data_IF_019726386054
#
_entry.id   IF_019726386054
#
_cell.length_a   1.000
_cell.length_b   1.000
_cell.length_c   1.000
_cell.angle_alpha   90.00
_cell.angle_beta   90.00
_cell.angle_gamma   90.00
#
_symmetry.space_group_name_H-M   'P 1'
#
loop_
_entity.id
_entity.type
_entity.pdbx_description
1 polymer ?
#
# COMPACT_ATOMS: atom_id res chain seq x y z
N UNK A 1 -3.61 -14.73 13.25
CA UNK A 1 -2.79 -14.12 11.91
C UNK A 1 -2.30 -14.65 10.82
N UNK A 2 -2.86 -13.16 9.74
CA UNK A 2 -2.83 -13.67 8.25
C UNK A 2 -1.57 -13.07 7.93
N UNK A 3 -1.07 -12.23 8.29
CA UNK A 3 0.27 -11.91 7.72
C UNK A 3 1.28 -11.36 8.58
N UNK A 4 2.34 -12.34 8.71
CA UNK A 4 3.76 -11.34 10.01
C UNK A 4 4.25 -11.37 8.93
N UNK A 5 5.20 -10.42 9.55
CA UNK A 5 6.90 -9.79 8.73
C UNK A 5 7.18 -9.78 9.84
N UNK A 6 8.65 -10.01 10.13
CA UNK A 6 9.72 -10.14 11.14
C UNK A 6 11.11 -9.50 11.10
N UNK A 7 11.23 -8.39 11.14
CA UNK A 7 12.35 -8.36 10.86
C UNK A 7 12.98 -7.97 8.90
N UNK A 8 12.11 -7.85 8.43
CA UNK A 8 12.05 -7.61 7.01
C UNK A 8 12.48 -6.13 6.99
N UNK A 9 14.03 -6.45 5.96
CA UNK A 9 14.78 -5.57 5.37
C UNK A 9 15.49 -5.72 4.01
N UNK A 10 15.38 -4.85 3.31
CA UNK A 10 15.59 -4.73 2.03
C UNK A 10 16.86 -3.92 2.04
N UNK A 11 17.92 -4.61 1.27
CA UNK A 11 19.03 -3.43 0.69
C UNK A 11 19.31 -3.46 -0.92
N UNK A 12 19.72 -2.05 -1.65
CA UNK A 12 20.30 -2.16 -2.26
C UNK A 12 21.60 -0.91 -2.18
N UNK A 13 21.99 -0.59 -3.70
CA UNK A 13 23.55 0.07 -3.42
C UNK A 13 23.40 1.21 -2.97
N UNK A 14 22.57 2.01 -3.22
CA UNK A 14 21.70 3.52 -2.52
C UNK A 14 20.67 3.69 -1.35
N UNK A 15 20.04 2.65 -1.26
CA UNK A 15 19.06 2.59 -0.39
C UNK A 15 18.59 1.41 0.46
N UNK A 16 18.54 1.42 1.67
CA UNK A 16 18.25 0.52 2.52
C UNK A 16 16.74 0.62 3.24
N UNK A 17 16.10 -0.47 3.77
CA UNK A 17 14.78 -0.01 4.45
C UNK A 17 14.90 -1.13 5.25
N UNK A 18 15.60 -0.61 6.53
CA UNK A 18 15.98 -0.95 7.96
C UNK A 18 14.73 -2.10 8.23
N UNK A 19 15.18 -2.67 9.49
CA UNK A 19 14.34 -4.02 9.87
C UNK A 19 12.97 -3.28 10.27
N UNK A 20 11.93 -4.16 9.54
CA UNK A 20 10.28 -3.75 9.64
C UNK A 20 9.95 -4.73 10.41
N UNK A 21 8.89 -5.23 11.78
CA UNK A 21 8.34 -5.50 12.27
C UNK A 21 6.38 -5.28 11.83
N UNK A 22 5.79 -6.07 11.87
CA UNK A 22 4.35 -5.95 12.56
C UNK A 22 3.73 -7.06 11.58
N UNK A 23 2.30 -7.19 11.91
CA UNK A 23 1.39 -8.27 12.00
C UNK A 23 -0.10 -7.65 11.29
N UNK A 24 -0.57 -8.73 10.62
CA UNK A 24 -2.09 -8.21 9.79
C UNK A 24 -2.93 -9.32 9.76
N UNK A 25 -4.17 -9.41 10.93
CA UNK A 25 -5.64 -10.28 11.02
C UNK A 25 -6.50 -10.40 9.74
N UNK A 26 -6.63 -11.39 9.55
CA UNK A 26 -7.91 -11.15 8.49
C UNK A 26 -8.97 -10.24 9.05
N UNK A 27 -9.00 -9.34 7.62
CA UNK A 27 -10.03 -8.69 7.77
C UNK A 27 -9.85 -7.27 8.51
N UNK A 28 -8.58 -7.29 8.43
CA UNK A 28 -7.97 -5.76 9.14
C UNK A 28 -7.34 -5.09 8.53
N UNK A 29 -7.50 -3.96 8.17
CA UNK A 29 -6.64 -2.73 7.65
C UNK A 29 -5.31 -2.16 7.81
N UNK A 30 -4.48 -2.22 7.48
CA UNK A 30 -3.02 -1.73 7.51
C UNK A 30 -2.79 -0.39 6.73
N UNK A 31 -2.26 0.72 7.15
CA UNK A 31 -1.86 1.89 6.32
C UNK A 31 -0.48 1.97 6.22
N UNK A 32 0.38 2.15 5.55
CA UNK A 32 1.80 2.36 5.58
C UNK A 32 2.50 3.76 4.62
N UNK A 33 2.23 4.68 5.70
CA UNK A 33 2.42 6.07 5.20
C UNK A 33 3.94 5.97 5.39
N UNK A 34 4.38 7.71 4.50
CA UNK A 34 5.37 8.29 4.18
C UNK A 34 5.89 8.85 2.58
N UNK A 35 6.69 9.96 3.26
CA UNK A 35 7.36 10.60 1.71
C UNK A 35 7.57 9.55 0.85
N UNK A 36 7.82 9.88 -1.06
CA UNK A 36 7.78 9.46 -2.25
C UNK A 36 10.20 8.96 -1.29
N UNK A 37 10.44 7.35 -2.13
CA UNK A 37 11.34 7.19 -1.66
C UNK A 37 11.77 6.86 0.15
N UNK A 38 10.73 6.41 0.39
CA UNK A 38 11.11 5.99 2.18
C UNK A 38 10.96 4.89 2.08
N UNK A 39 10.82 3.93 1.48
CA UNK A 39 10.91 2.52 1.08
C UNK A 39 9.07 1.73 1.19
N UNK A 40 8.39 2.18 0.84
CA UNK A 40 6.76 1.76 0.69
C UNK A 40 6.88 0.77 -0.49
N UNK A 41 7.02 0.89 -1.36
CA UNK A 41 6.96 0.40 -2.12
C UNK A 41 7.93 -0.98 -2.24
N UNK A 42 9.25 -0.75 -1.96
CA UNK A 42 10.54 -1.47 -1.45
C UNK A 42 9.09 -2.94 -0.49
N UNK A 43 9.24 -2.24 0.49
CA UNK A 43 8.23 -3.02 1.81
C UNK A 43 7.10 -4.40 0.59
N UNK A 44 6.22 -3.52 0.15
CA UNK A 44 5.31 -3.92 -0.79
C UNK A 44 5.94 -5.06 -1.72
N UNK A 45 6.89 -4.81 -2.19
CA UNK A 45 7.48 -5.73 -3.04
C UNK A 45 8.10 -6.76 -2.65
N UNK A 46 8.73 -6.39 -1.09
CA UNK A 46 9.55 -8.05 -0.60
C UNK A 46 8.42 -8.52 -0.18
N UNK A 47 7.27 -7.95 0.82
CA UNK A 47 6.01 -9.12 1.23
C UNK A 47 5.30 -9.89 -0.34
N UNK A 48 5.39 -9.40 -1.62
CA UNK A 48 4.82 -9.91 -2.41
C UNK A 48 6.21 -10.95 -2.93
N UNK A 49 7.23 -11.18 -2.37
CA UNK A 49 8.39 -12.09 -3.36
C UNK A 49 8.92 -11.46 -5.06
N UNK A 50 8.79 -9.98 -5.43
CA UNK A 50 8.45 -8.91 -6.21
C UNK A 50 9.61 -8.39 -6.19
N UNK A 51 11.08 -8.41 -5.30
CA UNK A 51 12.31 -7.76 -5.34
C UNK A 51 13.07 -7.69 -6.48
N UNK A 52 13.42 -6.92 -6.93
CA UNK A 52 14.63 -7.12 -7.76
C UNK A 52 15.67 -7.68 -7.52
N UNK A 53 16.21 -8.32 -9.03
CA UNK A 53 17.50 -8.98 -8.82
C UNK A 53 18.64 -8.66 -7.73
N UNK A 54 18.78 -7.81 -7.82
CA UNK A 54 19.74 -6.44 -6.76
C UNK A 54 19.80 -6.46 -5.24
N UNK A 55 18.48 -6.58 -5.31
CA UNK A 55 18.03 -6.36 -4.02
C UNK A 55 18.23 -7.58 -2.65
N UNK A 56 19.01 -7.12 -1.42
CA UNK A 56 19.02 -8.56 -0.72
C UNK A 56 18.09 -8.14 0.22
N UNK A 57 17.42 -9.09 0.31
CA UNK A 57 15.83 -9.24 1.02
C UNK A 57 16.24 -10.35 2.49
N UNK A 58 16.38 -9.65 3.58
CA UNK A 58 16.48 -10.59 4.88
C UNK A 58 15.51 -10.48 5.48
N UNK A 59 15.00 -11.22 6.86
CA UNK A 59 14.12 -11.71 7.58
C UNK A 59 12.73 -12.76 7.44
N UNK A 60 11.63 -12.62 8.00
CA UNK A 60 10.99 -13.44 7.15
C UNK A 60 9.42 -12.84 6.84
N UNK A 61 9.00 -13.31 6.33
CA UNK A 61 7.41 -12.75 6.12
C UNK A 61 6.89 -14.43 5.84
N UNK A 62 5.64 -14.61 6.66
CA UNK A 62 4.21 -15.42 6.64
C UNK A 62 3.13 -15.27 6.24
N UNK A 63 2.68 -16.11 5.33
CA UNK A 63 0.96 -16.03 4.90
C UNK A 63 0.90 -16.96 5.42
N UNK A 64 -0.52 -16.73 6.33
CA UNK A 64 -1.40 -17.97 6.66
C UNK A 64 -0.32 -18.96 7.32
N UNK A 65 0.38 -18.91 7.90
CA UNK A 65 2.04 -19.63 8.16
C UNK A 65 2.90 -19.98 7.66
N UNK A 66 2.80 -19.61 6.20
CA UNK A 66 3.66 -20.05 5.25
C UNK A 66 5.31 -19.18 5.05
N UNK A 67 6.06 -19.24 5.23
CA UNK A 67 7.30 -18.53 4.91
C UNK A 67 7.03 -18.10 3.47
N UNK A 68 7.13 -16.97 3.09
CA UNK A 68 7.25 -16.57 1.74
C UNK A 68 8.78 -16.48 0.68
N UNK A 69 9.55 -15.72 1.85
CA UNK A 69 10.72 -15.51 0.90
C UNK A 69 11.64 -16.73 1.22
N UNK A 70 11.30 -17.68 1.94
CA UNK A 70 11.86 -19.11 1.65
C UNK A 70 11.00 -20.07 0.58
N UNK A 71 10.36 -19.18 -0.20
CA UNK A 71 9.93 -19.82 -1.41
C UNK A 71 11.02 -19.34 -2.60
N UNK A 72 10.76 -20.08 -3.39
CA UNK A 72 11.17 -19.79 -5.08
C UNK A 72 10.18 -19.03 -6.37
N UNK A 73 10.56 -18.72 -7.31
CA UNK A 73 9.43 -18.41 -7.88
C UNK A 73 8.08 -18.94 -8.37
N UNK A 74 8.28 -20.38 -8.76
CA UNK A 74 7.67 -21.38 -8.75
C UNK A 74 6.76 -21.53 -7.89
N UNK A 75 6.90 -21.53 -6.82
CA UNK A 75 5.94 -21.93 -5.29
C UNK A 75 5.30 -20.54 -4.87
N UNK A 76 5.77 -19.36 -4.97
CA UNK A 76 4.96 -17.87 -4.80
C UNK A 76 4.43 -17.35 -5.71
N UNK A 77 4.14 -17.69 -7.30
CA UNK A 77 3.31 -17.68 -8.17
C UNK A 77 1.87 -18.12 -8.00
N UNK A 78 1.70 -19.39 -7.77
CA UNK A 78 0.22 -19.95 -7.52
C UNK A 78 -0.80 -18.72 -6.29
N UNK A 79 0.33 -18.31 -5.33
CA UNK A 79 -0.19 -17.75 -4.37
C UNK A 79 -0.71 -16.16 -4.35
N UNK A 80 -0.20 -15.68 -5.64
CA UNK A 80 -0.49 -14.78 -5.96
C UNK A 80 -1.84 -15.12 -6.70
N UNK A 81 -2.74 -13.33 -6.66
CA UNK A 81 -4.13 -13.68 -7.20
C UNK A 81 -4.83 -14.26 -6.69
N UNK A 82 -4.10 -15.24 -5.86
CA UNK A 82 -5.37 -16.64 -5.07
C UNK A 82 -4.92 -16.13 -3.16
N UNK A 83 -4.26 -16.49 -2.88
CA UNK A 83 -3.95 -15.78 -1.65
C UNK A 83 -3.99 -14.30 -1.11
N UNK A 84 -3.03 -13.53 -2.00
CA UNK A 84 -2.85 -12.40 -1.71
C UNK A 84 -2.85 -12.33 -3.46
N UNK A 85 -3.59 -10.33 -3.09
CA UNK A 85 -3.06 -9.49 -4.65
C UNK A 85 -2.23 -8.67 -4.08
N UNK A 86 -1.72 -8.31 -5.38
CA UNK A 86 -0.98 -6.94 -5.11
C UNK A 86 -1.35 -5.82 -6.13
N UNK A 87 -2.09 -4.44 -6.23
CA UNK A 87 -2.00 -3.05 -6.96
C UNK A 87 -1.19 -2.28 -6.47
N UNK A 88 -0.06 -2.45 -7.79
CA UNK A 88 1.00 -1.16 -8.28
C UNK A 88 0.48 -0.30 -8.14
N UNK A 89 1.73 1.04 -8.08
CA UNK A 89 1.48 2.31 -8.01
C UNK A 89 1.21 2.85 -9.91
N UNK A 90 0.30 3.11 -10.07
CA UNK A 90 -0.05 3.75 -12.09
C UNK A 90 -0.32 2.05 -12.61
N UNK A 91 -1.21 1.59 -11.43
CA UNK A 91 -1.53 -0.10 -12.12
C UNK A 91 -2.37 0.55 -13.77
N UNK A 92 -2.99 1.20 -13.93
CA UNK A 92 -3.61 1.86 -14.96
C UNK A 92 -2.73 1.62 -16.11
N UNK A 93 -1.42 2.10 -16.21
CA UNK A 93 -0.38 1.96 -17.57
C UNK A 93 0.11 0.39 -17.54
N UNK A 94 -0.39 -0.58 -16.46
CA UNK A 94 -0.49 -2.03 -16.61
C UNK A 94 -1.02 -2.82 -17.57
N UNK A 95 -2.07 -2.05 -17.44
CA UNK A 95 -3.48 -2.23 -18.39
C UNK A 95 -3.13 -2.61 -19.72
N UNK A 96 -3.45 -3.95 -20.28
CA UNK A 96 -2.72 -3.83 -21.76
C UNK A 96 -4.08 -2.62 -23.04
N UNK A 97 -3.29 -1.65 -23.64
CA UNK A 97 -5.13 -1.06 -24.07
C UNK A 97 -5.60 -1.80 -24.93
N UNK A 98 -4.69 -2.88 -25.71
CA UNK A 98 -5.35 -3.71 -26.97
C UNK A 98 -6.80 -4.45 -26.62
N UNK A 99 -6.66 -4.57 -24.62
CA UNK A 99 -7.43 -5.79 -24.21
C UNK A 99 -9.00 -4.78 -23.77
N UNK A 100 -10.28 -5.46 -23.93
CA UNK A 100 -10.98 -5.28 -23.19
C UNK A 100 -11.32 -5.32 -21.41
N UNK A 101 -11.91 -4.76 -20.78
CA UNK A 101 -11.69 -5.38 -19.31
C UNK A 101 -12.16 -6.83 -18.82
N UNK A 102 -13.09 -7.21 -19.97
CA UNK A 102 -13.49 -8.79 -19.88
C UNK A 102 -12.25 -9.71 -20.14
N UNK A 103 -11.47 -9.16 -21.25
CA UNK A 103 -10.52 -10.18 -21.61
C UNK A 103 -9.06 -9.55 -20.33
N UNK A 104 -8.77 -8.81 -19.55
CA UNK A 104 -7.95 -8.65 -18.59
C UNK A 104 -8.75 -9.48 -17.40
N UNK A 105 -10.11 -9.08 -16.92
CA UNK A 105 -10.68 -10.60 -15.74
C UNK A 105 -10.53 -12.21 -16.33
N UNK A 106 -10.90 -11.65 -17.84
CA UNK A 106 -10.62 -13.68 -18.20
C UNK A 106 -8.83 -14.20 -17.69
N UNK A 107 -7.60 -13.66 -18.24
CA UNK A 107 -6.55 -13.61 -17.54
C UNK A 107 -6.29 -14.25 -16.22
N UNK A 108 -6.96 -13.43 -15.32
CA UNK A 108 -6.94 -14.14 -13.94
C UNK A 108 -7.85 -15.17 -13.92
N UNK A 109 -9.24 -15.01 -13.77
CA UNK A 109 -10.24 -15.42 -13.76
C UNK A 109 -10.16 -17.37 -14.44
N UNK A 110 -9.51 -17.69 -15.38
CA UNK A 110 -9.25 -18.47 -15.93
C UNK A 110 -8.33 -19.95 -15.31
N UNK A 111 -8.01 -19.17 -13.59
CA UNK A 111 -6.72 -19.97 -13.42
C UNK A 111 -7.94 -20.90 -12.28
N UNK A 112 -9.56 -20.27 -12.06
CA UNK A 112 -10.00 -20.87 -11.18
C UNK A 112 -11.46 -20.84 -11.89
N UNK A 113 -11.89 -20.00 -13.12
CA UNK A 113 -13.37 -20.13 -13.31
C UNK A 113 -13.19 -20.55 -15.39
N UNK A 114 -14.22 -21.21 -15.54
CA UNK A 114 -14.32 -21.71 -16.82
C UNK A 114 -16.24 -21.36 -16.99
N UNK A 115 -16.45 -20.93 -18.49
CA UNK A 115 -17.62 -21.46 -18.85
C UNK A 115 -18.46 -19.98 -17.95
N UNK A 116 -19.64 -20.51 -17.92
CA UNK A 116 -21.25 -19.40 -17.38
C UNK A 116 -20.54 -19.24 -15.90
N UNK A 117 -19.85 -20.00 -14.89
CA UNK A 117 -19.23 -19.72 -13.84
C UNK A 117 -18.48 -18.27 -13.94
N UNK A 118 -17.52 -18.23 -14.93
CA UNK A 118 -16.51 -17.14 -15.24
C UNK A 118 -17.18 -15.88 -15.62
N UNK A 119 -18.31 -16.04 -16.43
CA UNK A 119 -19.32 -14.62 -16.68
C UNK A 119 -19.62 -14.43 -15.66
N UNK A 120 -20.69 -15.10 -14.87
CA UNK A 120 -21.49 -14.70 -13.50
C UNK A 120 -20.38 -14.10 -13.02
N UNK A 121 -18.94 -14.59 -12.29
CA UNK A 121 -17.88 -14.22 -11.25
C UNK A 121 -17.67 -12.52 -12.26
N UNK A 122 -17.68 -12.59 -13.44
CA UNK A 122 -17.20 -11.10 -13.98
C UNK A 122 -17.89 -9.59 -14.06
N UNK A 123 -19.59 -10.74 -13.42
CA UNK A 123 -20.38 -9.39 -13.41
C UNK A 123 -20.31 -9.37 -11.82
N UNK A 124 -20.63 -9.88 -10.94
CA UNK A 124 -20.45 -10.10 -9.87
C UNK A 124 -19.40 -9.35 -8.86
N UNK A 125 -18.00 -9.23 -10.01
CA UNK A 125 -16.69 -8.22 -9.61
C UNK A 125 -16.75 -7.04 -10.16
N UNK A 126 -18.14 -6.96 -11.23
CA UNK A 126 -18.22 -5.48 -11.68
C UNK A 126 -19.20 -4.61 -10.68
N UNK A 127 -20.08 -5.62 -10.35
CA UNK A 127 -21.21 -5.47 -9.34
C UNK A 127 -20.77 -4.63 -7.94
N UNK A 128 -19.76 -5.40 -7.52
CA UNK A 128 -18.50 -5.30 -6.26
C UNK A 128 -18.15 -3.84 -6.09
N UNK A 129 -17.60 -3.24 -7.26
CA UNK A 129 -17.04 -2.46 -7.46
C UNK A 129 -17.71 -1.54 -8.13
N UNK A 130 -18.97 -1.53 -8.20
CA UNK A 130 -19.80 -0.66 -9.13
C UNK A 130 -19.69 0.12 -9.79
N UNK A 131 -19.52 -1.21 -11.19
CA UNK A 131 -19.52 -0.90 -12.25
C UNK A 131 -20.21 -1.92 -12.92
N UNK A 132 -20.82 -0.98 -14.53
CA UNK A 132 -21.66 -1.68 -15.33
C UNK A 132 -21.15 -2.78 -15.94
N UNK A 133 -21.82 -4.44 -15.75
CA UNK A 133 -21.70 -5.30 -16.83
C UNK A 133 -21.30 -5.01 -18.14
N UNK A 134 -22.19 -3.70 -18.37
CA UNK A 134 -21.48 -3.14 -20.03
C UNK A 134 -20.40 -2.63 -20.39
N UNK A 135 -19.29 -2.49 -18.99
CA UNK A 135 -18.29 -1.41 -18.74
C UNK A 135 -17.33 -2.91 -19.21
N UNK A 136 -17.65 -4.00 -19.20
CA UNK A 136 -16.95 -5.15 -19.79
C UNK A 136 -15.92 -5.13 -21.15
N UNK A 137 -16.73 -4.67 -22.27
CA UNK A 137 -16.85 -4.53 -23.60
C UNK A 137 -15.75 -3.26 -23.83
N UNK A 138 -15.45 -2.30 -22.57
CA UNK A 138 -14.66 -1.14 -22.75
C UNK A 138 -13.08 -1.30 -22.51
N UNK A 139 -12.21 -0.93 -23.56
CA UNK A 139 -10.67 -0.74 -23.45
C UNK A 139 -10.51 0.04 -22.36
N UNK A 140 -9.38 0.04 -21.44
CA UNK A 140 -8.82 0.99 -20.37
C UNK A 140 -8.90 2.71 -20.73
N UNK A 141 -8.65 2.91 -21.28
CA UNK A 141 -8.32 3.82 -22.34
C UNK A 141 -9.73 4.87 -22.41
N UNK A 142 -10.91 4.19 -22.18
CA UNK A 142 -12.42 4.21 -22.76
C UNK A 142 -12.69 5.31 -21.11
N UNK A 143 -12.03 4.62 -20.22
CA UNK A 143 -12.46 4.74 -18.62
C UNK A 143 -12.03 6.11 -18.42
N UNK A 144 -13.12 6.52 -16.80
CA UNK A 144 -12.13 7.79 -16.24
C UNK A 144 -11.62 6.99 -15.44
N UNK A 145 -10.18 7.73 -14.67
CA UNK A 145 -9.19 7.54 -13.63
C UNK A 145 -9.92 6.53 -12.56
N UNK A 146 -11.13 7.29 -11.66
CA UNK A 146 -11.86 6.54 -10.76
C UNK A 146 -12.70 5.00 -11.45
N UNK A 147 -12.91 4.89 -12.29
CA UNK A 147 -13.46 3.91 -13.01
C UNK A 147 -11.95 2.82 -13.37
N UNK A 148 -11.45 3.38 -13.65
CA UNK A 148 -10.07 2.21 -13.76
C UNK A 148 -9.62 1.94 -12.50
N UNK A 149 -9.43 3.11 -11.79
CA UNK A 149 -9.37 2.20 -9.77
C UNK A 149 -10.24 1.20 -9.92
N UNK A 150 -11.62 1.44 -9.63
CA UNK A 150 -12.36 0.64 -9.60
C UNK A 150 -12.58 -0.83 -10.29
N UNK A 151 -11.99 -1.07 -11.55
CA UNK A 151 -11.74 -1.87 -11.78
C UNK A 151 -10.78 -2.92 -11.81
N UNK A 152 -9.28 -1.98 -11.24
CA UNK A 152 -7.61 -2.68 -10.65
C UNK A 152 -8.51 -3.18 -9.37
N UNK A 153 -9.38 -2.86 -8.51
CA UNK A 153 -9.74 -3.67 -7.21
C UNK A 153 -10.81 -4.79 -7.74
N UNK A 154 -11.99 -4.56 -8.88
CA UNK A 154 -12.20 -6.05 -9.29
C UNK A 154 -11.25 -7.22 -9.51
N UNK A 155 -10.05 -6.89 -10.20
CA UNK A 155 -8.97 -7.61 -10.90
C UNK A 155 -8.14 -8.07 -9.53
N UNK A 156 -8.01 -7.44 -8.34
CA UNK A 156 -7.28 -7.76 -7.45
C UNK A 156 -8.55 -8.81 -6.89
N UNK A 157 -9.40 -8.40 -6.68
CA UNK A 157 -10.24 -9.37 -5.84
C UNK A 157 -10.65 -10.58 -6.73
N UNK A 158 -10.57 -10.71 -8.14
CA UNK A 158 -11.07 -12.01 -9.06
C UNK A 158 -11.07 -13.05 -8.38
N UNK A 159 -9.91 -13.99 -7.85
CA UNK A 159 -9.70 -14.88 -7.13
C UNK A 159 -10.32 -14.86 -5.38
N UNK A 160 -10.88 -14.17 -5.06
CA UNK A 160 -10.92 -13.66 -3.62
C UNK A 160 -9.48 -14.00 -2.45
N UNK A 161 -9.00 -13.49 -2.98
CA UNK A 161 -7.28 -13.33 -1.97
C UNK A 161 -7.61 -12.55 -0.45
N UNK A 162 -7.18 -13.55 0.77
CA UNK A 162 -7.45 -13.03 2.06
C UNK A 162 -6.61 -11.58 1.69
N UNK A 163 -5.56 -11.17 1.39
CA UNK A 163 -5.29 -10.15 1.19
C UNK A 163 -4.84 -9.51 0.29
N UNK A 164 -5.10 -7.83 0.30
CA UNK A 164 -5.03 -7.05 -1.10
C UNK A 164 -3.59 -5.90 -0.40
N UNK A 165 -3.19 -5.95 -1.34
CA UNK A 165 -2.35 -4.83 -1.13
C UNK A 165 -1.96 -3.74 -2.23
N UNK A 166 -2.33 -2.32 -1.53
CA UNK A 166 -2.40 -1.42 -2.68
C UNK A 166 -1.60 -0.25 -2.29
N UNK A 167 -0.71 -0.43 -3.28
CA UNK A 167 0.18 0.82 -3.61
C UNK A 167 -0.47 2.09 -4.19
N UNK A 168 -0.50 3.51 -4.03
CA UNK A 168 -1.15 4.80 -3.93
C UNK A 168 -2.46 4.29 -4.42
N UNK A 169 -3.42 4.09 -3.80
CA UNK A 169 -4.68 3.46 -4.84
C UNK A 169 -5.49 4.79 -5.10
N UNK A 170 -4.94 6.15 -4.55
CA UNK A 170 -5.60 7.07 -4.60
C UNK A 170 -5.15 8.30 -5.18
N UNK A 171 -3.72 8.36 -5.58
CA UNK A 171 -2.70 9.24 -5.95
C UNK A 171 -2.61 10.14 -7.06
N UNK A 172 -3.30 9.36 -7.91
CA UNK A 172 -3.81 10.02 -9.27
C UNK A 172 -5.07 10.70 -9.93
N UNK A 173 -6.54 10.61 -8.84
CA UNK A 173 -7.14 10.87 -8.95
C UNK A 173 -7.71 12.11 -8.85
N UNK A 174 -8.81 12.70 -8.98
CA UNK A 174 -9.70 14.02 -8.37
C UNK A 174 -9.74 13.67 -6.98
N UNK A 175 -10.47 14.47 -6.24
CA UNK A 175 -10.96 14.06 -4.78
C UNK A 175 -12.68 13.64 -4.57
N UNK A 176 -12.88 14.10 -5.05
CA UNK A 176 -14.46 13.22 -5.35
C UNK A 176 -14.73 11.93 -5.60
N UNK A 177 -13.52 11.34 -6.52
CA UNK A 177 -12.97 9.92 -7.36
C UNK A 177 -12.54 9.38 -6.02
N UNK A 178 -11.28 10.07 -5.22
CA UNK A 178 -10.24 9.75 -4.20
C UNK A 178 -11.19 9.24 -3.26
N UNK A 179 -12.36 10.01 -2.78
CA UNK A 179 -13.30 9.68 -1.32
C UNK A 179 -14.37 8.49 -2.14
N UNK A 180 -14.43 8.38 -2.83
CA UNK A 180 -15.36 7.09 -3.68
C UNK A 180 -14.51 5.74 -3.55
N UNK A 181 -13.25 5.83 -3.70
CA UNK A 181 -11.96 4.68 -3.64
C UNK A 181 -12.19 4.56 -2.04
N UNK A 182 -11.97 5.18 -1.61
CA UNK A 182 -11.75 5.39 -0.03
C UNK A 182 -12.91 4.40 0.56
N UNK A 183 -14.36 5.35 0.25
CA UNK A 183 -15.20 4.19 0.65
C UNK A 183 -15.41 3.05 0.19
N UNK A 184 -14.76 2.72 -1.29
CA UNK A 184 -15.07 1.70 -1.40
C UNK A 184 -14.25 0.19 -1.11
N UNK A 185 -13.16 0.41 -0.64
CA UNK A 185 -11.92 -0.29 0.03
C UNK A 185 -12.68 -0.61 1.73
N UNK A 186 -13.02 0.40 2.24
CA UNK A 186 -13.49 0.25 3.14
C UNK A 186 -14.66 -0.30 3.32
N UNK A 187 -15.85 -0.35 2.42
CA UNK A 187 -16.65 -1.27 2.04
C UNK A 187 -16.40 -3.03 1.49
N UNK A 188 -15.27 -3.19 0.75
CA UNK A 188 -14.83 -4.41 0.62
C UNK A 188 -14.02 -5.18 1.47
N UNK A 189 -13.85 -4.17 2.99
CA UNK A 189 -13.11 -4.95 3.98
C UNK A 189 -13.79 -5.33 4.91
N UNK A 190 -15.01 -4.77 4.74
CA UNK A 190 -16.08 -5.02 5.70
C UNK A 190 -17.08 -6.10 5.57
N UNK A 191 -17.21 -6.02 3.80
CA UNK A 191 -18.24 -6.88 3.37
C UNK A 191 -17.49 -8.27 2.79
N UNK A 192 -16.38 -8.41 2.76
CA UNK A 192 -15.62 -9.26 2.43
C UNK A 192 -15.27 -10.35 3.47
N UNK A 193 -14.66 -9.14 4.03
CA UNK A 193 -13.52 -9.99 5.28
C UNK A 193 -12.00 -9.71 4.65
N UNK A 194 -11.78 -9.53 3.88
CA UNK A 194 -9.88 -9.23 3.09
C UNK A 194 -9.44 -8.36 3.63
N UNK A 195 -8.51 -8.54 4.08
CA UNK A 195 -7.36 -7.86 4.72
C UNK A 195 -6.68 -6.69 3.70
N UNK A 196 -6.70 -5.50 3.89
CA UNK A 196 -5.92 -4.74 3.32
C UNK A 196 -4.66 -3.75 3.90
N UNK A 197 -3.57 -4.29 3.09
CA UNK A 197 -2.35 -3.06 3.04
C UNK A 197 -2.17 -2.20 2.07
N UNK A 198 -2.70 -0.93 2.95
CA UNK A 198 -2.82 0.28 2.00
C UNK A 198 -1.39 0.74 2.14
N UNK A 199 -0.50 1.27 0.93
CA UNK A 199 0.49 1.96 1.13
C UNK A 199 0.23 3.37 0.67
N UNK A 200 0.38 4.65 1.27
CA UNK A 200 0.49 6.22 0.33
C UNK A 200 1.38 7.13 1.15
N UNK A 201 1.39 8.26 0.65
CA UNK A 201 1.98 9.69 1.18
C UNK A 201 0.74 10.31 1.90
N UNK A 202 -0.39 10.07 1.50
CA UNK A 202 -2.08 10.97 2.50
C UNK A 202 -2.06 9.70 3.53
N UNK A 203 -1.62 10.99 4.01
CA UNK A 203 -2.05 11.00 5.95
C UNK A 203 -3.59 11.15 6.49
N UNK A 204 -4.36 11.75 5.34
CA UNK A 204 -5.77 11.44 5.25
C UNK A 204 -6.39 10.16 4.49
N UNK A 205 -6.15 9.57 3.57
CA UNK A 205 -6.51 8.44 3.56
C UNK A 205 -6.21 7.39 4.41
N UNK A 206 -4.92 7.54 5.18
CA UNK A 206 -5.07 6.90 6.42
C UNK A 206 -5.70 6.78 7.46
N UNK A 207 -6.22 8.02 7.49
CA UNK A 207 -7.67 8.49 8.90
C UNK A 207 -8.95 7.81 7.84
N UNK A 208 -8.90 8.60 7.11
CA UNK A 208 -10.45 7.90 6.67
C UNK A 208 -10.41 6.56 6.23
N UNK A 209 -8.97 5.25 6.70
CA UNK A 209 -9.40 4.34 6.11
C UNK A 209 -9.50 3.98 7.24
N UNK A 210 -9.19 4.18 8.53
CA UNK A 210 -8.24 3.84 10.16
C UNK A 210 -7.57 2.40 10.11
N UNK A 211 -7.96 1.61 11.34
CA UNK A 211 -7.52 0.53 11.64
C UNK A 211 -6.07 1.13 11.95
N UNK A 212 -4.98 0.25 11.74
CA UNK A 212 -3.43 0.90 12.36
C UNK A 212 -2.72 1.40 11.28
N UNK A 213 -1.62 2.05 11.76
CA UNK A 213 -0.86 2.84 10.81
C UNK A 213 0.46 2.80 10.71
N UNK A 214 1.16 2.51 9.73
CA UNK A 214 2.89 2.60 10.00
C UNK A 214 3.71 3.56 8.86
N UNK A 215 4.23 4.59 10.31
CA UNK A 215 5.28 5.61 9.35
C UNK A 215 6.35 5.49 9.31
N UNK A 216 6.93 5.75 7.75
CA UNK A 216 7.90 5.35 7.14
C UNK A 216 8.44 6.50 6.97
N UNK A 217 10.15 6.76 6.83
CA UNK A 217 10.88 7.50 7.12
C UNK A 217 12.10 6.88 6.49
N UNK A 218 12.81 7.41 5.32
CA UNK A 218 14.02 7.29 5.04
C UNK A 218 14.73 5.61 5.14
N UNK A 219 13.19 4.58 4.98
CA UNK A 219 14.21 3.21 5.29
C UNK A 219 13.98 2.94 7.00
N UNK A 220 13.05 3.49 7.82
CA UNK A 220 13.13 3.51 9.41
C UNK A 220 11.26 3.47 9.40
N UNK A 221 11.19 2.62 10.42
CA UNK A 221 9.74 3.39 11.08
C UNK A 221 10.35 4.03 12.37
N UNK A 222 9.13 5.08 11.80
CA UNK A 222 9.27 6.35 12.98
C UNK A 222 8.47 6.25 14.01
N UNK A 223 7.23 5.58 13.33
CA UNK A 223 6.25 5.70 14.38
C UNK A 223 4.49 4.44 14.15
N UNK A 224 4.32 3.92 14.91
CA UNK A 224 3.50 2.48 14.42
C UNK A 224 2.47 2.10 15.70
N UNK A 225 1.18 2.48 15.66
CA UNK A 225 -0.11 2.23 16.24
C UNK A 225 -1.55 2.51 15.83
N UNK A 226 -2.29 2.42 16.46
CA UNK A 226 -3.65 2.50 16.15
C UNK A 226 -3.90 3.91 15.32
N UNK A 227 -4.59 4.18 13.83
CA UNK A 227 -4.77 5.30 13.53
C UNK A 227 -4.84 6.66 14.18
N UNK A 228 -6.20 6.65 14.78
CA UNK A 228 -6.30 7.68 15.54
C UNK A 228 -5.69 7.83 16.33
N UNK A 229 -4.88 7.27 17.54
CA UNK A 229 -4.19 7.46 18.10
C UNK A 229 -2.41 8.22 17.70
N UNK A 230 -3.06 7.49 16.92
CA UNK A 230 -1.73 8.66 15.98
C UNK A 230 -1.85 9.85 15.28
N UNK A 231 -2.75 10.19 15.08
CA UNK A 231 -3.67 11.46 14.63
C UNK A 231 -3.94 12.35 15.69
N UNK A 232 -4.28 11.84 16.78
CA UNK A 232 -4.65 12.46 18.22
C UNK A 232 -3.13 12.70 18.83
N UNK A 233 -2.59 12.27 18.90
CA UNK A 233 -1.51 11.99 19.86
C UNK A 233 0.00 11.48 18.87
N UNK A 234 0.46 12.07 18.04
CA UNK A 234 1.51 11.62 17.32
C UNK A 234 2.57 12.11 18.08
N UNK A 235 3.95 10.98 18.04
CA UNK A 235 4.88 11.20 19.16
C UNK A 235 5.79 11.68 18.40
N UNK A 236 6.27 11.14 17.14
CA UNK A 236 7.19 11.82 16.51
C UNK A 236 7.50 12.99 15.96
N UNK A 237 8.30 13.37 15.64
CA UNK A 237 8.43 14.72 14.75
C UNK A 237 7.99 14.90 13.02
N UNK A 238 8.27 13.87 12.40
CA UNK A 238 7.93 13.74 11.37
C UNK A 238 6.31 13.18 10.56
N UNK A 239 5.85 12.40 12.30
CA UNK A 239 4.64 12.37 12.09
C UNK A 239 3.46 13.19 12.23
N UNK A 240 4.11 14.27 13.22
CA UNK A 240 3.39 15.89 12.95
C UNK A 240 3.18 16.74 12.12
N UNK A 241 4.62 16.95 11.32
CA UNK A 241 5.14 17.25 9.91
C UNK A 241 4.34 16.94 8.97
N UNK A 242 4.22 15.38 8.88
CA UNK A 242 2.93 14.73 7.76
C UNK A 242 1.84 15.34 7.98
N UNK A 243 1.01 14.62 9.52
CA UNK A 243 -0.20 15.67 9.66
C UNK A 243 -0.14 17.06 9.36
N UNK A 244 0.69 18.45 9.42
CA UNK A 244 0.26 19.42 9.39
C UNK A 244 0.45 19.14 8.01
N UNK A 245 1.16 18.85 7.13
CA UNK A 245 0.66 18.81 5.71
C UNK A 245 -0.15 18.43 5.19
N UNK A 246 -1.13 17.70 5.50
CA UNK A 246 -2.43 16.90 4.79
C UNK A 246 -3.23 18.33 5.34
N UNK A 247 -3.84 18.18 4.08
CA UNK A 247 -5.29 19.61 3.62
C UNK A 247 -6.36 18.96 4.26
N UNK A 248 -6.88 19.24 4.76
CA UNK A 248 -8.41 19.42 5.95
C UNK A 248 -7.97 18.11 7.15
N UNK A 249 -6.67 18.01 7.73
CA UNK A 249 -6.98 17.57 8.89
C UNK A 249 -6.97 18.57 9.90
N UNK A 250 -6.38 19.35 9.52
CA UNK A 250 -6.04 20.64 10.24
C UNK A 250 -6.21 22.03 9.34
N UNK A 251 -7.78 22.52 9.95
CA UNK A 251 -8.50 23.68 9.24
C UNK A 251 -7.94 24.79 9.57
N UNK A 252 -6.76 25.18 10.85
CA UNK A 252 -6.92 26.25 11.49
C UNK A 252 -5.19 26.98 11.70
N UNK A 253 -4.41 25.53 11.31
CA UNK A 253 -2.69 26.38 11.29
C UNK A 253 -2.07 26.83 10.15
N UNK A 254 -1.12 27.95 10.04
CA UNK A 254 0.09 27.77 8.59
C UNK A 254 0.16 26.46 8.66
N UNK A 255 0.45 26.14 7.19
CA UNK A 255 0.90 25.30 6.77
C UNK A 255 2.57 24.90 6.48
N UNK A 256 3.17 24.67 8.38
CA UNK A 256 4.69 24.25 8.06
C UNK A 256 4.64 23.14 7.94
N UNK A 257 5.05 22.79 6.58
CA UNK A 257 4.91 21.92 5.93
C UNK A 257 6.81 21.30 6.29
N UNK A 258 7.50 20.14 6.22
CA UNK A 258 8.00 19.22 6.76
C UNK A 258 9.51 20.17 5.92
N UNK A 259 10.37 20.60 6.61
CA UNK A 259 11.48 21.41 5.70
C UNK A 259 12.11 20.67 4.63
N UNK A 260 11.89 21.19 3.25
CA UNK A 260 12.55 20.28 2.50
C UNK A 260 13.96 20.19 2.17
N UNK A 261 14.83 19.44 1.61
CA UNK A 261 15.83 19.00 2.18
C UNK A 261 16.98 19.88 1.35
N UNK A 262 16.76 21.07 1.42
CA UNK A 262 17.90 21.84 0.70
C UNK A 262 19.21 21.86 0.84
N UNK A 263 19.53 20.63 2.04
CA UNK A 263 20.69 20.92 2.25
C UNK A 263 21.07 19.57 2.02
N UNK A 264 22.60 19.22 1.60
CA UNK A 264 23.23 17.74 1.21
C UNK A 264 23.71 16.97 2.81
N UNK A 265 22.35 16.38 3.29
CA UNK A 265 22.39 15.98 5.07
C UNK A 265 23.31 14.98 4.96
N UNK A 266 24.58 14.75 4.88
CA UNK A 266 25.73 13.86 5.75
C UNK A 266 24.34 12.95 6.41
N UNK A 267 24.00 12.00 5.84
CA UNK A 267 23.29 10.82 6.72
C UNK A 267 24.49 10.54 8.00
N UNK A 268 23.45 10.44 8.97
CA UNK A 268 24.44 10.61 10.08
C UNK A 268 24.06 8.63 10.44
N UNK A 269 25.25 8.02 10.18
CA UNK A 269 25.12 6.58 10.14
C UNK A 269 24.32 5.48 11.25
N UNK A 270 24.19 6.29 12.45
CA UNK A 270 24.03 5.80 13.58
C UNK A 270 22.45 6.54 14.41
N UNK A 271 22.39 8.02 13.66
CA UNK A 271 21.12 8.52 14.35
C UNK A 271 20.19 8.76 13.55
N UNK A 272 18.94 9.56 13.83
CA UNK A 272 17.84 9.76 13.65
C UNK A 272 18.06 10.31 12.39
N UNK A 273 17.31 9.17 11.43
CA UNK A 273 17.36 9.73 10.16
C UNK A 273 16.52 11.14 9.90
N UNK A 274 15.48 11.40 10.58
CA UNK A 274 15.38 12.59 10.25
C UNK A 274 15.47 14.37 11.04
N UNK A 275 17.03 14.08 11.46
CA UNK A 275 17.78 14.55 12.69
C UNK A 275 17.97 16.34 11.86
N UNK A 276 17.85 16.40 10.41
CA UNK A 276 18.42 17.09 9.91
C UNK A 276 17.32 18.24 9.39
N UNK A 277 16.08 17.69 9.48
CA UNK A 277 14.60 18.28 9.24
C UNK A 277 13.74 18.13 10.08
N UNK A 278 14.11 17.95 11.33
CA UNK A 278 13.65 18.25 12.71
C UNK A 278 14.19 19.28 13.51
N UNK A 279 12.54 20.17 13.47
CA UNK A 279 12.34 21.77 14.46
C UNK A 279 13.04 20.60 16.14
N UNK A 280 12.67 20.00 16.59
CA UNK A 280 12.76 19.57 17.70
C UNK A 280 13.93 19.18 18.25
N UNK A 281 15.24 19.01 17.09
CA UNK A 281 16.38 17.68 17.38
C UNK A 281 17.11 17.97 18.58
N UNK A 282 17.81 17.21 19.20
CA UNK A 282 18.47 17.21 20.29
C UNK A 282 19.87 16.62 20.06
N UNK A 283 21.14 17.41 20.75
CA UNK A 283 22.48 16.65 19.95
C UNK A 283 22.45 15.20 20.25
N UNK A 284 21.58 14.50 21.16
CA UNK A 284 21.74 13.31 21.34
C UNK A 284 20.97 12.46 19.95
N UNK A 285 19.53 13.00 18.88
CA UNK A 285 19.69 12.49 18.20
C UNK A 285 20.28 12.51 17.01
N UNK A 286 21.73 12.99 17.07
CA UNK A 286 22.57 12.89 16.02
C UNK A 286 23.67 11.45 15.95
N UNK A 287 23.21 10.81 17.40
CA UNK A 287 23.99 9.54 17.63
C UNK A 287 23.03 8.37 17.42
N UNK A 288 22.36 8.91 18.16
CA UNK A 288 21.27 7.80 19.06
C UNK A 288 19.77 7.97 17.95
N UNK A 289 19.07 7.22 17.53
CA UNK A 289 17.65 7.42 16.78
C UNK A 289 16.88 7.60 18.27
N UNK A 290 15.45 8.33 18.21
CA UNK A 290 14.83 8.07 20.20
C UNK A 290 14.02 6.87 19.76
#
# INVERSE_FOLDING_TARGET
MLLEVNNLSVSYPEFTLHPVSFALDAGEMLTIVGESGSGKTTLARAIACLSEPEAQVSGQVYLNGRELLAMDERACRPLRMKEFALSFQNSAEWLNPSLTLAEHLREVLCRAYRGAAMAARMEELMALVGLETADLERYPRELSGGMVQKFLLANALALNPALVLLDEPTGALDIASSRGITALIQELNRRLGTAFLVITHDMKLAADLGGRTVVLYDGHVEEAGDTRALLDHPRHPYTRGLLQSAVGLNPVRDMWGIRPTTVSYTRQPHGCPFYGRCTQSLPACAGHAP
#
